data_IF_093389098423
#
_entry.id   IF_093389098423
#
_cell.length_a   1.000
_cell.length_b   1.000
_cell.length_c   1.000
_cell.angle_alpha   90.00
_cell.angle_beta   90.00
_cell.angle_gamma   90.00
#
_symmetry.space_group_name_H-M   'P 1'
#
loop_
_entity.id
_entity.type
_entity.pdbx_description
1 polymer ?
#
# COMPACT_ATOMS: atom_id res chain seq x y z
N UNK A 1 5.33 -6.19 12.12
CA UNK A 1 5.27 -6.43 10.85
C UNK A 1 6.21 -7.07 10.57
N UNK A 2 6.11 -8.81 10.67
CA UNK A 2 7.53 -9.61 10.96
C UNK A 2 8.92 -9.02 11.03
N UNK A 3 9.19 -9.43 9.26
CA UNK A 3 9.95 -8.79 8.96
C UNK A 3 10.62 -7.41 9.01
N UNK A 4 9.45 -6.09 9.57
CA UNK A 4 10.12 -4.71 9.54
C UNK A 4 10.81 -4.85 10.76
N UNK A 5 9.71 -5.55 11.80
CA UNK A 5 10.20 -5.58 13.14
C UNK A 5 11.43 -5.73 13.38
N UNK A 6 11.78 -6.78 13.08
CA UNK A 6 12.45 -8.04 12.82
C UNK A 6 14.32 -6.82 12.79
N UNK A 7 13.89 -6.00 11.33
CA UNK A 7 15.13 -5.33 10.47
C UNK A 7 15.14 -4.05 11.79
N UNK A 8 14.48 -3.97 12.53
CA UNK A 8 14.20 -2.27 13.06
C UNK A 8 15.13 -1.57 13.93
N UNK A 9 16.27 -2.29 13.73
CA UNK A 9 17.90 -2.07 14.67
C UNK A 9 18.41 -1.63 13.74
N UNK A 10 18.58 -2.08 12.15
CA UNK A 10 19.81 -1.71 11.53
C UNK A 10 19.40 -0.34 10.52
N UNK A 11 20.72 0.19 10.13
CA UNK A 11 20.77 1.42 9.51
C UNK A 11 20.12 1.22 8.22
N UNK A 12 19.02 0.27 7.66
CA UNK A 12 18.88 0.16 6.76
C UNK A 12 16.90 1.19 6.31
N UNK A 13 16.59 1.24 4.95
CA UNK A 13 15.52 2.12 5.15
C UNK A 13 14.59 0.53 4.42
N UNK A 14 13.43 0.61 5.55
CA UNK A 14 12.61 -0.76 5.07
C UNK A 14 11.33 0.23 4.61
N UNK A 15 10.47 -0.61 3.30
CA UNK A 15 9.36 0.10 2.85
C UNK A 15 8.84 -1.42 2.50
N UNK A 16 7.24 -0.70 2.15
CA UNK A 16 6.09 -1.94 1.65
C UNK A 16 5.74 -1.24 0.38
N UNK A 17 5.61 -2.36 -0.67
CA UNK A 17 4.80 -2.39 -2.05
C UNK A 17 3.87 -1.16 -1.80
N UNK A 18 3.45 -0.72 -2.28
CA UNK A 18 1.75 -0.11 -2.79
C UNK A 18 1.04 -1.08 -2.32
N UNK A 19 -0.20 -0.94 -1.92
CA UNK A 19 -1.71 -1.94 -2.32
C UNK A 19 -2.66 -0.61 -2.19
N UNK A 20 -3.43 -1.22 -3.26
CA UNK A 20 -4.58 -0.59 -3.98
C UNK A 20 -5.11 -0.88 -5.12
N UNK A 21 -5.62 0.10 -5.99
CA UNK A 21 -6.27 -0.44 -7.30
C UNK A 21 -5.20 -0.65 -8.24
N UNK A 22 -5.23 -1.92 -9.11
CA UNK A 22 -4.16 -2.44 -10.21
C UNK A 22 -4.54 -0.80 -10.65
N UNK A 23 -3.15 -1.08 -12.22
CA UNK A 23 -2.87 -0.71 -13.34
C UNK A 23 -4.10 -1.17 -13.98
N UNK A 24 -4.44 -0.51 -14.81
CA UNK A 24 -5.56 -0.78 -15.51
C UNK A 24 -6.73 -1.53 -15.49
N UNK A 25 -7.42 -1.81 -14.24
CA UNK A 25 -8.52 -2.23 -13.62
C UNK A 25 -9.17 -0.57 -13.62
N UNK A 26 -10.58 -1.37 -13.65
CA UNK A 26 -11.92 -0.21 -13.63
C UNK A 26 -12.06 -0.20 -12.51
N UNK A 27 -12.72 0.71 -11.60
CA UNK A 27 -12.91 1.03 -10.17
C UNK A 27 -14.68 -0.07 -10.03
N UNK A 28 -15.44 -0.40 -11.11
CA UNK A 28 -16.63 -0.40 -11.20
C UNK A 28 -16.65 -2.55 -10.65
N UNK A 29 -15.15 -3.17 -11.17
CA UNK A 29 -14.89 -4.23 -10.91
C UNK A 29 -13.75 -4.73 -9.51
N UNK A 30 -12.92 -3.60 -9.12
CA UNK A 30 -12.70 -3.68 -7.69
C UNK A 30 -13.27 -3.79 -6.63
N UNK A 31 -12.81 -4.58 -6.05
CA UNK A 31 -13.24 -4.93 -4.71
C UNK A 31 -13.61 -3.84 -4.03
N UNK A 32 -14.35 -4.08 -2.53
CA UNK A 32 -14.66 -2.74 -1.84
C UNK A 32 -13.26 -2.66 -1.00
N UNK A 33 -12.67 -3.41 -0.42
CA UNK A 33 -11.70 -3.76 0.64
C UNK A 33 -10.28 -2.83 -0.09
N UNK A 34 -9.78 -3.33 -1.27
CA UNK A 34 -9.21 -2.95 -1.94
C UNK A 34 -9.11 -1.03 -2.54
N UNK A 35 -10.94 -0.90 -2.52
CA UNK A 35 -11.18 0.31 -2.97
C UNK A 35 -10.90 1.02 -1.94
N UNK A 36 -11.30 0.66 -0.48
CA UNK A 36 -11.27 1.67 0.73
C UNK A 36 -10.01 1.96 1.38
N UNK A 37 -8.96 0.89 1.25
CA UNK A 37 -7.88 0.94 1.60
C UNK A 37 -6.94 1.90 0.51
N UNK A 38 -7.19 2.29 -0.56
CA UNK A 38 -6.59 2.74 -1.66
C UNK A 38 -7.08 4.39 -1.63
N UNK A 39 -8.04 4.34 -0.93
CA UNK A 39 -8.94 5.96 -0.34
C UNK A 39 -8.22 6.17 0.71
N UNK A 40 -8.00 4.78 1.48
CA UNK A 40 -7.59 5.69 3.07
C UNK A 40 -5.99 6.00 3.05
N UNK A 41 -4.87 5.40 2.39
CA UNK A 41 -3.82 5.35 1.90
C UNK A 41 -3.33 6.00 0.92
N UNK A 42 -4.24 6.89 0.61
CA UNK A 42 -3.87 7.49 -1.23
C UNK A 42 -3.16 9.12 -0.44
N UNK A 43 -1.98 9.08 -1.89
CA UNK A 43 -1.18 10.04 -1.06
C UNK A 43 -1.45 11.36 -2.18
N UNK A 44 -0.99 12.60 -1.38
CA UNK A 44 -1.44 13.79 -2.36
C UNK A 44 -0.44 13.99 -3.68
N UNK A 45 -0.74 14.68 -4.76
CA UNK A 45 -0.22 14.65 -6.15
C UNK A 45 0.78 15.27 -6.60
N UNK A 46 1.12 16.53 -5.53
CA UNK A 46 1.52 17.76 -5.21
C UNK A 46 2.69 17.73 -4.24
#
# INVERSE_FOLDING_TARGET
LYVADALSSLPVRVSRIAAGVPHGGELEFTDQVTLGRALEERRAVR
#
